data_IF_547151512256
#
_entry.id   IF_547151512256
#
_cell.length_a   1.000
_cell.length_b   1.000
_cell.length_c   1.000
_cell.angle_alpha   90.00
_cell.angle_beta   90.00
_cell.angle_gamma   90.00
#
_symmetry.space_group_name_H-M   'P 1'
#
loop_
_entity.id
_entity.type
_entity.pdbx_description
1 polymer ?
#
# COMPACT_ATOMS: atom_id res chain seq x y z
N UNK A 1 -5.62 -1.93 18.34
CA UNK A 1 -5.90 -3.06 17.95
C UNK A 1 -5.68 -2.86 16.24
N UNK A 2 -5.31 -4.19 15.51
CA UNK A 2 -5.15 -4.01 13.95
C UNK A 2 -5.90 -5.04 13.33
N UNK A 3 -6.13 -4.61 12.28
CA UNK A 3 -7.25 -5.06 11.13
C UNK A 3 -6.37 -5.69 9.55
N UNK A 4 -6.38 -6.89 9.41
CA UNK A 4 -5.73 -7.10 8.32
C UNK A 4 -6.99 -7.04 7.15
N UNK A 5 -6.02 -6.71 6.11
CA UNK A 5 -6.20 -5.94 4.83
C UNK A 5 -5.67 -7.56 3.93
N UNK A 6 -6.98 -8.34 3.66
CA UNK A 6 -6.21 -9.18 2.49
C UNK A 6 -6.07 -8.73 1.40
N UNK A 7 -5.39 -8.64 0.26
CA UNK A 7 -5.53 -8.27 -1.30
C UNK A 7 -5.55 -9.59 -2.17
N UNK A 8 -5.40 -10.93 -1.69
CA UNK A 8 -6.08 -12.01 -2.28
C UNK A 8 -6.50 -12.07 -3.06
N UNK A 9 -8.19 -11.20 -3.12
CA UNK A 9 -8.83 -11.12 -4.67
C UNK A 9 -8.65 -10.34 -5.54
N UNK A 10 -7.07 -9.32 -5.10
CA UNK A 10 -6.73 -8.89 -6.35
C UNK A 10 -5.65 -9.81 -6.89
N UNK A 11 -5.25 -10.98 -6.91
CA UNK A 11 -3.87 -11.57 -6.60
C UNK A 11 -4.73 -12.16 -7.91
N UNK A 12 -3.59 -12.74 -9.24
CA UNK A 12 -2.64 -12.54 -8.75
C UNK A 12 -1.56 -11.06 -9.30
N UNK A 13 -2.33 -10.23 -9.71
CA UNK A 13 -1.44 -8.68 -9.72
C UNK A 13 -2.37 -7.76 -9.87
N UNK A 14 -1.70 -6.75 -9.30
CA UNK A 14 -2.63 -5.83 -8.88
C UNK A 14 -2.27 -4.79 -9.79
N UNK A 15 -2.72 -4.24 -10.83
CA UNK A 15 -2.38 -3.81 -12.11
C UNK A 15 -3.28 -2.38 -12.72
N UNK A 16 -4.74 -2.01 -12.10
CA UNK A 16 -5.29 -1.11 -12.65
C UNK A 16 -5.51 -0.23 -11.60
N UNK A 17 -5.57 1.21 -11.90
CA UNK A 17 -5.43 2.71 -10.55
C UNK A 17 -7.16 2.41 -10.70
N UNK A 18 -8.13 1.93 -10.99
CA UNK A 18 -9.42 1.53 -10.31
C UNK A 18 -9.14 0.32 -9.28
N UNK A 19 -8.10 -0.83 -8.99
CA UNK A 19 -8.39 -1.06 -8.03
C UNK A 19 -7.59 -0.90 -6.99
N UNK A 20 -6.61 -0.25 -7.60
CA UNK A 20 -5.35 0.73 -6.47
C UNK A 20 -6.47 1.79 -5.80
N UNK A 21 -6.92 2.55 -6.36
CA UNK A 21 -8.15 3.77 -5.71
C UNK A 21 -8.92 2.76 -4.66
N UNK A 22 -9.58 1.68 -4.93
CA UNK A 22 -10.69 0.89 -4.21
C UNK A 22 -9.49 0.25 -2.86
N UNK A 23 -8.62 -0.15 -2.90
CA UNK A 23 -7.49 -0.37 -1.98
C UNK A 23 -7.33 0.53 -0.93
N UNK A 24 -6.98 1.77 -1.65
CA UNK A 24 -6.36 2.80 -0.91
C UNK A 24 -7.70 3.61 0.02
N UNK A 25 -8.91 3.53 -0.79
CA UNK A 25 -10.45 4.11 0.25
C UNK A 25 -10.48 3.20 1.52
N UNK A 26 -10.28 1.72 0.94
CA UNK A 26 -10.63 0.76 2.25
C UNK A 26 -9.30 0.88 3.35
N UNK A 27 -7.86 1.07 3.43
CA UNK A 27 -7.22 1.30 4.12
C UNK A 27 -7.11 2.45 4.99
N UNK A 28 -7.66 3.65 3.89
CA UNK A 28 -8.23 4.98 4.85
C UNK A 28 -9.12 4.83 5.89
N UNK A 29 -10.13 4.52 5.27
CA UNK A 29 -11.60 3.87 6.30
C UNK A 29 -10.84 3.20 7.26
N UNK A 30 -10.56 1.80 7.38
CA UNK A 30 -9.72 1.40 8.62
C UNK A 30 -8.43 2.41 9.30
N UNK A 31 -7.77 2.75 8.88
CA UNK A 31 -6.94 3.78 9.78
C UNK A 31 -7.30 4.66 10.37
N UNK A 32 -8.76 4.98 10.09
CA UNK A 32 -9.49 6.09 11.09
C UNK A 32 -9.69 5.69 12.54
N UNK A 33 -9.68 4.26 12.95
CA UNK A 33 -9.79 3.83 14.30
C UNK A 33 -8.48 3.13 14.45
N UNK A 34 -8.41 2.26 13.27
CA UNK A 34 -7.20 0.95 13.69
C UNK A 34 -5.55 1.29 12.74
N UNK A 35 -5.15 0.13 13.40
CA UNK A 35 -3.25 0.20 12.42
C UNK A 35 -3.98 -1.25 11.07
N UNK A 36 -3.28 -0.81 10.42
CA UNK A 36 -3.19 -2.05 9.33
C UNK A 36 -2.19 -3.28 9.39
N UNK A 37 -2.33 -4.24 8.88
CA UNK A 37 -1.68 -5.34 8.28
C UNK A 37 -2.18 -5.66 6.73
N UNK A 38 -1.48 -5.32 6.33
CA UNK A 38 -1.83 -5.58 4.78
C UNK A 38 -1.12 -7.18 3.96
N UNK A 39 -1.64 -7.99 3.74
CA UNK A 39 -2.10 -9.71 3.94
C UNK A 39 -1.54 -9.63 1.66
N UNK A 40 -0.15 -9.53 1.61
CA UNK A 40 -0.06 -9.78 0.06
C UNK A 40 -0.41 -11.32 -0.27
N UNK A 41 -0.65 -12.35 -0.07
CA UNK A 41 -0.78 -13.31 -0.06
C UNK A 41 -1.49 -14.07 -1.41
N UNK A 42 -0.89 -14.67 -2.12
CA UNK A 42 -0.93 -14.66 -3.63
C UNK A 42 -0.93 -13.56 -4.48
N UNK A 43 -0.34 -12.15 -3.56
CA UNK A 43 -0.41 -11.42 -5.03
C UNK A 43 1.33 -11.22 -5.24
N UNK A 44 1.59 -11.78 -6.94
CA UNK A 44 3.09 -11.78 -7.01
C UNK A 44 3.50 -10.19 -7.95
N UNK A 45 2.78 -9.63 -8.15
CA UNK A 45 2.69 -8.82 -8.46
C UNK A 45 2.00 -7.63 -8.08
N UNK A 46 2.63 -6.32 -8.88
CA UNK A 46 2.16 -4.89 -8.22
C UNK A 46 2.64 -3.80 -9.47
N UNK A 47 1.67 -3.38 -9.89
CA UNK A 47 2.29 -1.81 -10.76
C UNK A 47 2.79 -0.68 -9.56
N UNK A 48 4.05 -0.25 -9.87
CA UNK A 48 4.08 1.16 -9.58
C UNK A 48 3.55 1.91 -9.44
N UNK A 49 2.81 2.54 -10.37
CA UNK A 49 1.85 3.46 -10.37
C UNK A 49 1.27 2.68 -9.21
N UNK A 50 0.39 1.68 -8.99
CA UNK A 50 -0.57 1.37 -8.12
C UNK A 50 0.02 1.11 -6.84
N UNK A 51 1.02 1.35 -6.61
CA UNK A 51 2.09 1.02 -5.11
C UNK A 51 2.38 2.31 -4.81
N UNK A 52 2.53 3.64 -6.46
CA UNK A 52 2.77 5.12 -5.54
C UNK A 52 1.02 5.83 -5.56
N UNK A 53 0.19 5.53 -5.85
CA UNK A 53 -1.42 5.58 -5.55
C UNK A 53 -1.72 5.28 -4.36
N UNK A 54 -1.75 4.09 -3.85
CA UNK A 54 -1.88 3.20 -2.28
C UNK A 54 -1.01 3.69 -1.49
N UNK A 55 0.87 3.44 -1.75
CA UNK A 55 1.23 3.20 -0.24
C UNK A 55 1.93 4.85 -0.10
N UNK A 56 2.41 5.51 -1.47
CA UNK A 56 2.98 6.57 -1.97
C UNK A 56 2.05 7.86 -1.10
N UNK A 57 0.37 7.94 -1.59
CA UNK A 57 -0.74 8.63 -1.04
C UNK A 57 -0.54 8.39 0.70
N UNK A 58 -0.53 7.05 1.37
CA UNK A 58 -0.44 6.85 2.76
C UNK A 58 0.83 7.58 3.14
N UNK A 59 1.66 7.26 2.78
CA UNK A 59 3.27 8.01 3.68
C UNK A 59 3.24 9.53 3.73
N UNK A 60 2.84 9.99 2.41
CA UNK A 60 2.82 11.71 2.25
C UNK A 60 1.35 11.82 3.22
N UNK A 61 0.24 11.59 3.79
CA UNK A 61 -0.49 11.80 4.95
C UNK A 61 -0.37 11.38 6.22
N UNK A 62 1.33 10.91 6.38
CA UNK A 62 1.03 11.04 7.25
C UNK A 62 3.01 10.99 7.25
N UNK A 63 3.63 10.86 9.13
CA UNK A 63 5.26 11.12 8.48
C UNK A 63 5.51 9.27 8.08
N UNK A 64 6.89 9.35 8.13
CA UNK A 64 7.60 8.08 7.79
C UNK A 64 7.55 7.18 8.82
N UNK A 65 7.89 7.77 10.18
CA UNK A 65 7.56 7.43 11.25
C UNK A 65 5.83 6.33 11.53
N UNK A 66 5.16 7.13 11.49
CA UNK A 66 3.93 6.57 11.58
C UNK A 66 3.16 5.71 10.20
N UNK A 67 3.62 5.86 9.29
CA UNK A 67 3.49 4.85 8.37
C UNK A 67 3.80 4.02 8.76
N UNK A 68 5.04 3.39 8.92
CA UNK A 68 5.70 2.19 9.86
C UNK A 68 5.47 1.47 10.60
N UNK A 69 4.76 2.84 11.56
CA UNK A 69 4.01 2.13 13.26
C UNK A 69 2.38 1.63 12.80
N UNK A 70 1.89 2.29 11.72
CA UNK A 70 0.03 1.63 11.53
C UNK A 70 0.38 0.98 10.85
N UNK A 71 1.31 0.44 9.61
CA UNK A 71 0.83 -0.42 8.26
C UNK A 71 2.51 -1.23 8.73
N UNK A 72 1.78 -2.46 8.73
CA UNK A 72 2.66 -3.68 8.78
C UNK A 72 2.16 -4.34 7.33
N UNK A 73 3.20 -5.21 6.74
CA UNK A 73 3.10 -6.13 5.58
C UNK A 73 3.18 -7.27 6.06
N UNK A 74 2.49 -8.22 5.04
CA UNK A 74 2.39 -9.84 5.96
C UNK A 74 2.84 -10.27 4.20
N UNK A 75 3.11 -11.76 4.32
CA UNK A 75 3.29 -12.40 3.03
C UNK A 75 3.46 -11.77 1.80
N UNK A 76 4.88 -11.17 2.09
CA UNK A 76 5.37 -9.67 1.03
C UNK A 76 6.49 -10.78 0.14
N UNK A 77 6.82 -10.84 -0.97
CA UNK A 77 7.82 -11.24 -1.87
C UNK A 77 8.89 -10.40 -2.15
N UNK A 78 9.92 -10.43 -2.01
CA UNK A 78 11.00 -9.03 -2.78
C UNK A 78 10.31 -8.12 -3.90
N UNK A 79 9.77 -8.78 -4.89
CA UNK A 79 9.77 -7.88 -5.65
C UNK A 79 8.64 -7.16 -5.26
N UNK A 80 6.93 -7.33 -4.78
CA UNK A 80 6.21 -6.76 -3.48
C UNK A 80 7.16 -5.82 -3.17
N UNK A 81 7.88 -5.79 -2.14
CA UNK A 81 8.57 -5.16 -1.01
C UNK A 81 9.49 -3.65 -1.69
N UNK A 82 9.74 -4.26 -2.77
CA UNK A 82 10.56 -3.47 -3.91
C UNK A 82 9.66 -2.55 -4.42
N UNK A 83 8.78 -2.96 -4.94
CA UNK A 83 7.42 -2.03 -5.92
C UNK A 83 6.96 -1.33 -4.70
N UNK A 84 7.18 -1.95 -3.30
CA UNK A 84 6.21 -0.41 -2.55
C UNK A 84 7.47 0.38 -2.33
N UNK A 85 8.48 0.04 -1.97
CA UNK A 85 9.38 1.05 -1.91
C UNK A 85 9.36 2.27 -3.16
N UNK A 86 9.31 1.75 -4.39
CA UNK A 86 9.60 2.42 -5.81
C UNK A 86 8.31 3.76 -5.83
N UNK A 87 7.31 2.88 -5.35
CA UNK A 87 6.04 3.70 -5.36
C UNK A 87 6.04 4.86 -4.20
N UNK A 88 6.89 4.79 -3.02
CA UNK A 88 6.83 5.38 -2.11
C UNK A 88 7.56 6.47 -2.89
N UNK A 89 8.64 5.93 -3.07
CA UNK A 89 9.64 7.36 -3.82
C UNK A 89 9.42 8.12 -5.14
N UNK A 90 8.36 7.44 -5.79
CA UNK A 90 8.17 8.67 -6.94
C UNK A 90 7.28 9.07 -6.48
N UNK A 91 6.25 9.09 -5.21
CA UNK A 91 5.04 9.92 -4.58
C UNK A 91 6.29 11.00 -4.25
N UNK A 92 6.95 10.93 -2.99
CA UNK A 92 7.69 11.79 -2.48
C UNK A 92 8.17 12.67 -3.63
N UNK A 93 9.28 12.00 -4.82
CA UNK A 93 9.66 12.57 -5.93
C UNK A 93 8.55 14.07 -6.57
N UNK A 94 7.46 13.12 -6.93
CA UNK A 94 6.30 14.38 -7.88
C UNK A 94 5.77 15.05 -6.89
N UNK A 95 6.23 14.97 -5.21
CA UNK A 95 5.25 16.33 -4.31
C UNK A 95 6.40 16.93 -4.27
N UNK A 96 7.01 17.34 -5.02
CA UNK A 96 8.10 18.13 -4.70
C UNK A 96 7.62 19.28 -5.79
N UNK A 97 6.52 20.51 -5.87
CA UNK A 97 6.48 21.10 -6.82
C UNK A 97 7.26 22.04 -6.89
#
# INVERSE_FOLDING_TARGET
MSKVISLSSYAPSIGSEEKAAEILHNMQTVLESDNIVVDFENVQTMGTNCAKLIFGTLYKSMDAEKFYERINFIHTTPNIRRTIRLGIEFALASGKA
#
